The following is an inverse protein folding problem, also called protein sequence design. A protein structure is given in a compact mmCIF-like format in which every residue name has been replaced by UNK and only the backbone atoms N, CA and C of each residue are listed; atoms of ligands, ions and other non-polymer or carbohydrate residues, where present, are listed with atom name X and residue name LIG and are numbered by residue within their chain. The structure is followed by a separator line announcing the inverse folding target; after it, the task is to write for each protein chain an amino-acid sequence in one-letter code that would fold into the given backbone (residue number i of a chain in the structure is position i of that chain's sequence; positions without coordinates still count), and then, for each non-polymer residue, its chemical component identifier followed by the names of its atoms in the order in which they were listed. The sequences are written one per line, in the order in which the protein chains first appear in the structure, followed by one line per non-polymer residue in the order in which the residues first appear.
data_IF_968763334134
#
_entry.id   IF_968763334134
#
_cell.length_a   1.000
_cell.length_b   1.000
_cell.length_c   1.000
_cell.angle_alpha   90.00
_cell.angle_beta   90.00
_cell.angle_gamma   90.00
#
_symmetry.space_group_name_H-M   'P 1'
#
loop_
_entity.id
_entity.type
_entity.pdbx_description
1 polymer ?
#
# COMPACT_ATOMS: atom_id res chain seq x y z
N UNK A 1 -11.49 7.01 5.16
CA UNK A 1 -10.71 5.90 5.09
C UNK A 1 -10.95 4.63 3.47
N UNK A 2 -12.17 5.19 3.45
CA UNK A 2 -12.89 5.10 2.18
C UNK A 2 -12.33 5.83 0.90
N UNK A 3 -12.26 6.98 1.17
CA UNK A 3 -12.25 8.11 0.26
C UNK A 3 -10.31 7.95 -0.51
N UNK A 4 -9.79 7.29 1.26
CA UNK A 4 -8.27 7.62 0.59
C UNK A 4 -8.13 5.96 0.01
N UNK A 5 -8.83 4.86 0.30
CA UNK A 5 -8.39 3.95 -0.46
C UNK A 5 -9.23 3.81 -2.08
N UNK A 6 -10.03 4.63 -2.26
CA UNK A 6 -10.49 4.70 -3.44
C UNK A 6 -9.66 5.91 -4.63
N UNK A 7 -9.03 6.63 -3.80
CA UNK A 7 -8.11 7.61 -4.23
C UNK A 7 -6.57 6.85 -4.79
N UNK A 8 -6.77 5.40 -4.29
CA UNK A 8 -5.72 4.60 -4.92
C UNK A 8 -5.66 3.80 -6.10
N UNK A 9 -7.11 3.70 -5.94
CA UNK A 9 -7.76 3.39 -7.64
C UNK A 9 -7.28 3.90 -8.50
N UNK A 10 -7.12 5.84 -8.79
CA UNK A 10 -7.36 6.40 -9.45
C UNK A 10 -5.53 7.13 -9.90
N UNK A 11 -4.65 6.81 -8.53
CA UNK A 11 -3.34 6.49 -8.92
C UNK A 11 -2.50 5.58 -8.01
N UNK A 12 -2.48 4.92 -9.13
CA UNK A 12 -2.38 3.25 -8.29
C UNK A 12 -0.76 3.08 -8.34
N UNK A 13 0.02 3.90 -9.53
CA UNK A 13 1.29 3.59 -9.65
C UNK A 13 2.29 5.13 -8.92
N UNK A 14 1.39 6.33 -8.45
CA UNK A 14 2.26 6.88 -7.53
C UNK A 14 3.12 6.66 -6.49
N UNK A 15 2.55 6.02 -5.85
CA UNK A 15 3.32 5.10 -4.66
C UNK A 15 4.25 4.36 -4.80
N UNK A 16 5.71 4.26 -3.88
CA UNK A 16 6.57 3.40 -4.54
C UNK A 16 6.41 2.20 -4.13
N UNK A 17 7.41 1.49 -4.16
CA UNK A 17 7.14 -0.06 -4.01
C UNK A 17 7.73 -0.58 -2.59
N UNK A 18 7.57 -0.98 -1.83
CA UNK A 18 7.95 -1.10 -0.37
C UNK A 18 9.35 -1.38 0.09
N UNK A 19 9.65 -0.76 1.18
CA UNK A 19 11.58 -0.81 0.89
C UNK A 19 11.85 -2.35 2.05
N UNK A 20 10.45 -2.61 2.93
CA UNK A 20 10.73 -4.17 3.72
C UNK A 20 10.93 -4.95 2.57
N UNK A 21 11.73 -5.73 2.96
CA UNK A 21 12.23 -6.98 2.09
C UNK A 21 10.79 -8.33 1.82
N UNK A 22 10.60 -8.67 2.75
CA UNK A 22 9.41 -9.30 2.52
C UNK A 22 8.03 -8.43 1.72
N UNK A 23 8.44 -7.27 1.56
CA UNK A 23 7.15 -6.78 0.87
C UNK A 23 7.40 -6.16 -0.62
N UNK A 24 9.29 -6.18 -0.85
CA UNK A 24 9.70 -6.26 -1.95
C UNK A 24 9.54 -7.34 -2.65
N UNK A 25 10.18 -8.59 -2.12
CA UNK A 25 9.75 -9.95 -2.98
C UNK A 25 8.63 -9.79 -3.59
N UNK A 26 7.33 -9.56 -2.79
CA UNK A 26 5.67 -9.48 -3.26
C UNK A 26 5.43 -8.31 -4.23
N UNK A 27 6.30 -7.77 -4.80
CA UNK A 27 6.27 -6.26 -5.32
C UNK A 27 4.89 -5.29 -4.76
N UNK A 28 4.98 -5.32 -3.21
CA UNK A 28 3.96 -4.18 -3.13
C UNK A 28 4.49 -3.17 -2.92
N UNK A 29 3.49 -2.22 -2.77
CA UNK A 29 3.62 -0.44 -2.94
C UNK A 29 2.89 -0.23 -1.80
N UNK A 30 3.60 1.02 -1.16
CA UNK A 30 3.15 1.92 0.15
C UNK A 30 2.70 3.01 0.60
N UNK A 31 1.17 2.92 0.72
CA UNK A 31 0.78 4.54 0.71
C UNK A 31 0.66 4.35 2.57
N UNK A 32 1.24 5.64 2.51
CA UNK A 32 1.19 6.17 4.06
C UNK A 32 -0.17 7.12 4.27
N UNK A 33 -0.90 6.65 5.23
CA UNK A 33 -2.44 7.33 5.50
C UNK A 33 -2.37 7.40 7.26
N UNK A 34 -2.36 8.88 7.03
CA UNK A 34 -2.38 10.05 8.41
C UNK A 34 -1.23 9.73 8.81
N UNK A 35 0.27 9.33 8.65
CA UNK A 35 0.92 9.64 8.97
C UNK A 35 1.28 8.33 9.82
N UNK A 36 0.24 7.25 10.26
CA UNK A 36 0.44 6.25 11.40
C UNK A 36 -0.01 4.42 10.49
N UNK A 37 -0.32 5.24 9.70
CA UNK A 37 -1.07 3.52 9.22
C UNK A 37 -0.25 3.16 7.34
N UNK A 38 -0.02 2.30 6.62
CA UNK A 38 0.51 2.16 5.32
C UNK A 38 -0.01 0.99 4.86
N UNK A 39 -1.16 1.16 4.11
CA UNK A 39 -1.50 0.75 2.86
C UNK A 39 -0.61 -0.24 1.91
N UNK A 40 -0.50 -1.48 2.36
CA UNK A 40 0.34 -2.62 1.26
C UNK A 40 -0.86 -3.31 0.30
N UNK A 41 -0.26 -2.80 -0.81
CA UNK A 41 -1.43 -3.04 -1.79
C UNK A 41 -0.22 -3.30 -3.16
N UNK A 42 -0.80 -4.12 -4.48
CA UNK A 42 -0.65 -3.87 -5.39
C UNK A 42 -1.69 -3.87 -6.53
N UNK A 43 -1.38 -3.71 -7.99
CA UNK A 43 -2.31 -3.91 -9.09
C UNK A 43 -1.88 -5.60 -9.81
N UNK A 44 -3.35 -5.75 -10.07
CA UNK A 44 -3.22 -7.17 -10.37
C UNK A 44 -4.17 -7.33 -11.66
N UNK A 45 -3.74 -7.60 -12.54
CA UNK A 45 -4.72 -7.76 -13.99
C UNK A 45 -5.99 -6.03 -13.54
N UNK A 46 -5.03 -5.10 -13.61
CA UNK A 46 -5.54 -3.55 -13.91
C UNK A 46 -6.46 -3.56 -12.34
N UNK A 47 -6.35 -4.32 -11.33
CA UNK A 47 -7.63 -4.14 -9.98
C UNK A 47 -6.45 -3.72 -9.33
N UNK A 48 -6.87 -2.73 -8.43
CA UNK A 48 -6.16 -2.74 -6.76
C UNK A 48 -6.14 -3.36 -5.90
N UNK A 49 -5.30 -4.31 -5.63
CA UNK A 49 -5.76 -5.11 -4.58
C UNK A 49 -5.22 -4.57 -2.92
N UNK A 50 -5.29 -4.42 -2.11
CA UNK A 50 -4.78 -3.98 -0.88
C UNK A 50 -4.72 -5.53 0.06
N UNK A 51 -3.40 -5.85 0.21
CA UNK A 51 -3.25 -7.04 0.69
C UNK A 51 -3.00 -6.75 2.29
N UNK A 52 -2.57 -5.44 3.49
CA UNK A 52 -2.65 -5.17 4.31
C UNK A 52 -2.77 -4.22 4.62
N UNK A 53 -3.34 -3.74 6.26
CA UNK A 53 -3.02 -2.37 6.74
C UNK A 53 -2.23 -2.48 8.16
N UNK A 54 -0.85 -1.72 7.63
CA UNK A 54 -0.82 -2.14 9.03
C UNK A 54 -0.10 -0.64 9.40
N UNK A 55 -0.13 -0.58 10.84
CA UNK A 55 0.73 0.35 11.98
C UNK A 55 1.99 0.50 11.81
N UNK A 56 2.30 2.01 11.70
CA UNK A 56 4.02 1.82 11.34
C UNK A 56 4.76 1.75 12.61
N UNK A 57 4.06 1.18 14.07
CA UNK A 57 4.22 1.11 14.79
C UNK A 57 5.11 -0.31 15.02
N UNK A 58 4.05 -1.19 14.41
CA UNK A 58 3.89 -2.93 13.98
C UNK A 58 4.33 -3.25 13.62
N UNK A 59 5.80 -2.35 12.56
CA UNK A 59 6.96 -2.80 11.38
C UNK A 59 7.99 -2.82 11.97
N UNK A 60 8.21 -4.29 12.64
CA UNK A 60 9.40 -4.99 12.97
C UNK A 60 10.76 -4.67 12.00
#
# INVERSE_FOLDING_TARGET
MFDFGESLADFSEKYPVCRKEAWVKRNLRCAIFKKNYIFLYKLVKNELVIFNVVHVRTIA
#
